data_IF_728714993754
#
_entry.id   IF_728714993754
#
_cell.length_a   1.000
_cell.length_b   1.000
_cell.length_c   1.000
_cell.angle_alpha   90.00
_cell.angle_beta   90.00
_cell.angle_gamma   90.00
#
_symmetry.space_group_name_H-M   'P 1'
#
loop_
_entity.id
_entity.type
_entity.pdbx_description
1 polymer ?
#
# COMPACT_ATOMS: atom_id res chain seq x y z
N UNK A 9 17.10 2.20 -13.25
CA UNK A 9 16.70 1.31 -14.38
C UNK A 9 17.90 1.01 -15.27
N UNK A 10 18.69 0.04 -14.90
CA UNK A 10 19.89 -0.32 -15.72
C UNK A 10 19.48 -0.52 -17.18
N UNK A 11 18.36 -1.14 -17.43
CA UNK A 11 17.93 -1.36 -18.84
C UNK A 11 17.09 -0.17 -19.32
N UNK A 12 15.83 -0.15 -18.98
CA UNK A 12 14.96 0.99 -19.42
C UNK A 12 13.54 0.86 -18.86
N UNK A 13 13.39 0.23 -17.72
CA UNK A 13 12.03 0.08 -17.14
C UNK A 13 11.68 1.32 -16.31
N UNK A 14 10.82 1.16 -15.34
CA UNK A 14 10.43 2.32 -14.50
C UNK A 14 9.53 1.84 -13.35
N UNK A 15 8.28 2.24 -13.31
CA UNK A 15 7.40 1.78 -12.20
C UNK A 15 5.96 1.60 -12.71
N UNK A 16 5.45 0.40 -12.63
CA UNK A 16 4.06 0.15 -13.10
C UNK A 16 3.38 -0.86 -12.18
N UNK A 17 2.28 -0.48 -11.58
CA UNK A 17 1.58 -1.42 -10.66
C UNK A 17 0.86 -2.52 -11.45
N UNK A 18 1.53 -3.60 -11.71
CA UNK A 18 0.90 -4.73 -12.46
C UNK A 18 -0.47 -5.06 -11.84
N UNK A 19 -0.56 -4.96 -10.55
CA UNK A 19 -1.84 -5.25 -9.85
C UNK A 19 -1.88 -4.43 -8.55
N UNK A 20 -3.04 -3.98 -8.16
CA UNK A 20 -3.12 -3.17 -6.92
C UNK A 20 -3.81 -3.97 -5.80
N UNK A 21 -3.88 -3.37 -4.64
CA UNK A 21 -4.50 -4.02 -3.48
C UNK A 21 -6.00 -3.69 -3.41
N UNK A 22 -6.84 -4.68 -3.49
CA UNK A 22 -8.30 -4.41 -3.42
C UNK A 22 -8.63 -3.66 -2.13
N UNK A 23 -9.85 -3.27 -1.94
CA UNK A 23 -10.21 -2.54 -0.69
C UNK A 23 -10.88 -3.48 0.31
N UNK A 24 -11.52 -2.93 1.30
CA UNK A 24 -12.19 -3.77 2.33
C UNK A 24 -12.90 -2.86 3.33
N UNK A 25 -13.49 -3.44 4.34
CA UNK A 25 -14.18 -2.61 5.37
C UNK A 25 -14.44 -3.44 6.63
N UNK A 26 -13.90 -3.02 7.73
CA UNK A 26 -14.12 -3.77 8.99
C UNK A 26 -14.53 -2.81 10.11
N UNK A 27 -14.80 -3.32 11.27
CA UNK A 27 -15.18 -2.42 12.39
C UNK A 27 -13.91 -1.90 13.06
N UNK A 28 -12.85 -2.65 12.98
CA UNK A 28 -11.57 -2.22 13.61
C UNK A 28 -10.39 -2.91 12.90
N UNK A 29 -9.51 -3.54 13.62
CA UNK A 29 -8.36 -4.22 12.95
C UNK A 29 -8.65 -5.71 12.83
N UNK A 30 -9.72 -6.07 12.19
CA UNK A 30 -10.05 -7.52 12.04
C UNK A 30 -8.86 -8.28 11.46
N UNK A 31 -8.70 -8.24 10.16
CA UNK A 31 -7.55 -8.96 9.52
C UNK A 31 -7.65 -8.84 8.00
N UNK A 32 -7.77 -7.65 7.50
CA UNK A 32 -7.87 -7.47 6.02
C UNK A 32 -6.47 -7.46 5.41
N UNK A 33 -6.21 -8.34 4.48
CA UNK A 33 -4.86 -8.38 3.85
C UNK A 33 -4.92 -7.85 2.42
N UNK A 34 -3.88 -7.21 1.97
CA UNK A 34 -3.87 -6.66 0.58
C UNK A 34 -2.54 -6.94 -0.10
N UNK A 35 -2.41 -6.57 -1.35
CA UNK A 35 -1.13 -6.80 -2.07
C UNK A 35 -1.18 -6.21 -3.47
N UNK A 36 -0.17 -5.47 -3.82
CA UNK A 36 -0.12 -4.86 -5.17
C UNK A 36 1.17 -5.31 -5.86
N UNK A 37 1.08 -5.89 -7.03
CA UNK A 37 2.33 -6.34 -7.71
C UNK A 37 2.88 -5.23 -8.59
N UNK A 38 4.00 -4.68 -8.23
CA UNK A 38 4.58 -3.58 -9.04
C UNK A 38 5.94 -3.99 -9.61
N UNK A 39 6.15 -3.74 -10.87
CA UNK A 39 7.45 -4.10 -11.50
C UNK A 39 8.28 -2.84 -11.77
N UNK A 40 9.55 -3.00 -12.02
CA UNK A 40 10.42 -1.82 -12.29
C UNK A 40 11.89 -2.26 -12.32
N UNK A 41 12.77 -1.43 -12.82
CA UNK A 41 14.21 -1.82 -12.88
C UNK A 41 15.08 -0.75 -12.19
N UNK A 42 16.05 -1.17 -11.39
CA UNK A 42 16.32 -2.61 -11.14
C UNK A 42 15.23 -3.18 -10.22
N UNK A 43 14.66 -2.34 -9.42
CA UNK A 43 13.58 -2.78 -8.50
C UNK A 43 12.62 -1.60 -8.28
N UNK A 44 11.35 -1.90 -8.22
CA UNK A 44 10.33 -0.84 -8.02
C UNK A 44 10.28 -0.40 -6.55
N UNK A 45 9.34 0.44 -6.21
CA UNK A 45 9.23 0.91 -4.80
C UNK A 45 7.76 1.15 -4.46
N UNK A 46 7.37 0.93 -3.23
CA UNK A 46 5.95 1.15 -2.85
C UNK A 46 5.85 2.04 -1.60
N UNK A 47 5.00 3.02 -1.63
CA UNK A 47 4.83 3.89 -0.44
C UNK A 47 3.35 4.03 -0.15
N UNK A 48 2.88 3.35 0.84
CA UNK A 48 1.43 3.42 1.17
C UNK A 48 1.12 4.74 1.88
N UNK A 49 0.10 5.43 1.45
CA UNK A 49 -0.26 6.72 2.12
C UNK A 49 -1.55 7.28 1.53
N UNK A 50 -2.28 8.01 2.33
CA UNK A 50 -3.55 8.60 1.85
C UNK A 50 -4.06 9.61 2.88
N UNK A 51 -3.93 9.28 4.13
CA UNK A 51 -4.39 10.20 5.21
C UNK A 51 -4.05 9.59 6.58
N UNK A 52 -2.96 8.89 6.67
CA UNK A 52 -2.58 8.27 7.97
C UNK A 52 -1.07 8.41 8.21
N UNK A 53 -0.48 9.47 7.74
CA UNK A 53 0.99 9.66 7.95
C UNK A 53 1.75 8.42 7.49
N UNK A 54 2.07 8.34 6.21
CA UNK A 54 2.81 7.16 5.65
C UNK A 54 2.34 5.85 6.30
N UNK A 55 1.44 5.18 5.63
CA UNK A 55 0.88 3.88 6.14
C UNK A 55 1.99 3.01 6.73
N UNK A 56 3.17 3.15 6.18
CA UNK A 56 4.36 2.36 6.65
C UNK A 56 4.32 2.08 8.16
N UNK A 57 3.74 0.96 8.53
CA UNK A 57 3.64 0.52 9.96
C UNK A 57 3.78 1.68 10.95
N UNK A 58 3.05 2.73 10.74
CA UNK A 58 3.14 3.89 11.67
C UNK A 58 2.93 3.44 13.11
N UNK A 59 1.88 2.71 13.36
CA UNK A 59 1.60 2.22 14.75
C UNK A 59 0.25 1.50 14.78
N UNK A 60 -0.67 1.94 13.97
CA UNK A 60 -2.01 1.30 13.95
C UNK A 60 -2.13 0.40 12.71
N UNK A 61 -1.31 0.62 11.72
CA UNK A 61 -1.37 -0.22 10.49
C UNK A 61 -0.07 -1.00 10.35
N UNK A 62 -0.03 -1.96 9.45
CA UNK A 62 1.22 -2.75 9.28
C UNK A 62 1.42 -3.10 7.80
N UNK A 63 2.31 -2.42 7.13
CA UNK A 63 2.54 -2.73 5.69
C UNK A 63 3.83 -3.53 5.53
N UNK A 64 4.20 -3.83 4.32
CA UNK A 64 5.45 -4.60 4.08
C UNK A 64 5.75 -4.61 2.58
N UNK A 65 6.87 -5.14 2.19
CA UNK A 65 7.20 -5.16 0.73
C UNK A 65 8.25 -6.24 0.45
N UNK A 66 8.32 -6.72 -0.77
CA UNK A 66 9.33 -7.77 -1.09
C UNK A 66 10.29 -7.24 -2.15
N UNK A 67 9.93 -7.34 -3.40
CA UNK A 67 10.82 -6.84 -4.48
C UNK A 67 9.98 -6.11 -5.53
N UNK A 68 9.16 -6.84 -6.25
CA UNK A 68 8.30 -6.20 -7.28
C UNK A 68 6.84 -6.38 -6.89
N UNK A 69 6.58 -6.45 -5.63
CA UNK A 69 5.19 -6.64 -5.15
C UNK A 69 5.10 -6.30 -3.66
N UNK A 70 4.34 -5.30 -3.32
CA UNK A 70 4.22 -4.93 -1.89
C UNK A 70 2.95 -5.52 -1.29
N UNK A 71 2.75 -5.34 -0.01
CA UNK A 71 1.53 -5.90 0.63
C UNK A 71 1.17 -5.06 1.85
N UNK A 72 -0.10 -4.93 2.12
CA UNK A 72 -0.53 -4.11 3.29
C UNK A 72 -1.64 -4.83 4.05
N UNK A 73 -1.48 -4.99 5.34
CA UNK A 73 -2.54 -5.67 6.13
C UNK A 73 -2.90 -4.80 7.34
N UNK A 74 -4.15 -4.74 7.71
CA UNK A 74 -4.52 -3.89 8.88
C UNK A 74 -5.15 -4.74 9.98
N UNK A 75 -4.71 -4.53 11.18
CA UNK A 75 -5.26 -5.29 12.34
C UNK A 75 -4.91 -4.61 13.66
N UNK A 76 -4.51 -3.36 13.62
CA UNK A 76 -4.15 -2.63 14.87
C UNK A 76 -4.83 -1.26 14.92
N UNK A 77 -5.58 -0.91 13.90
CA UNK A 77 -6.27 0.42 13.87
C UNK A 77 -6.85 0.79 15.24
N UNK A 78 -6.83 2.05 15.58
CA UNK A 78 -7.36 2.48 16.90
C UNK A 78 -8.66 3.28 16.70
N UNK A 79 -8.56 4.50 16.25
CA UNK A 79 -9.79 5.32 16.05
C UNK A 79 -9.47 6.55 15.20
N UNK A 80 -8.47 6.47 14.36
CA UNK A 80 -8.12 7.65 13.51
C UNK A 80 -7.49 7.19 12.19
N UNK A 81 -7.66 5.94 11.83
CA UNK A 81 -7.08 5.45 10.56
C UNK A 81 -8.06 5.67 9.40
N UNK A 82 -9.30 5.96 9.71
CA UNK A 82 -10.30 6.19 8.63
C UNK A 82 -10.31 5.04 7.64
N UNK A 83 -10.94 5.23 6.53
CA UNK A 83 -11.00 4.14 5.52
C UNK A 83 -10.06 4.42 4.34
N UNK A 84 -10.52 5.21 3.41
CA UNK A 84 -9.72 5.54 2.18
C UNK A 84 -8.20 5.54 2.42
N UNK A 85 -7.54 4.59 1.81
CA UNK A 85 -6.06 4.47 1.92
C UNK A 85 -5.50 4.19 0.52
N UNK A 86 -4.26 4.52 0.23
CA UNK A 86 -3.75 4.24 -1.15
C UNK A 86 -2.26 3.85 -1.14
N UNK A 87 -1.65 3.81 -2.30
CA UNK A 87 -0.20 3.42 -2.39
C UNK A 87 0.47 4.03 -3.63
N UNK A 88 1.34 4.98 -3.44
CA UNK A 88 2.04 5.59 -4.60
C UNK A 88 3.29 4.78 -4.95
N UNK A 89 3.14 3.73 -5.69
CA UNK A 89 4.31 2.89 -6.06
C UNK A 89 5.04 3.53 -7.25
N UNK A 90 6.31 3.79 -7.10
CA UNK A 90 7.09 4.40 -8.22
C UNK A 90 8.50 3.82 -8.23
N UNK A 91 9.43 4.46 -8.89
CA UNK A 91 10.81 3.91 -8.91
C UNK A 91 11.79 4.92 -9.52
N UNK A 92 12.99 4.46 -9.76
CA UNK A 92 14.06 5.33 -10.35
C UNK A 92 13.51 6.34 -11.36
N UNK A 93 12.47 6.00 -12.05
CA UNK A 93 11.90 6.94 -13.06
C UNK A 93 10.38 6.77 -13.24
N UNK A 94 9.80 5.72 -12.72
CA UNK A 94 8.33 5.53 -12.88
C UNK A 94 7.60 6.24 -11.74
N UNK A 95 6.32 6.41 -11.87
CA UNK A 95 5.54 7.10 -10.79
C UNK A 95 4.06 6.73 -10.87
N UNK A 96 3.72 5.54 -10.46
CA UNK A 96 2.29 5.11 -10.51
C UNK A 96 1.74 4.93 -9.09
N UNK A 97 0.48 4.62 -8.96
CA UNK A 97 -0.11 4.44 -7.60
C UNK A 97 -1.39 3.60 -7.68
N UNK A 98 -2.01 3.39 -6.56
CA UNK A 98 -3.26 2.59 -6.52
C UNK A 98 -4.15 3.12 -5.41
N UNK A 99 -5.36 2.67 -5.31
CA UNK A 99 -6.24 3.19 -4.23
C UNK A 99 -7.18 2.09 -3.72
N UNK A 100 -7.66 2.24 -2.52
CA UNK A 100 -8.59 1.24 -1.92
C UNK A 100 -9.01 1.74 -0.54
N UNK A 101 -10.27 1.73 -0.24
CA UNK A 101 -10.71 2.25 1.10
C UNK A 101 -10.80 1.13 2.13
N UNK A 102 -10.09 1.28 3.21
CA UNK A 102 -10.09 0.26 4.30
C UNK A 102 -10.63 0.88 5.57
N UNK A 103 -11.92 0.95 5.66
CA UNK A 103 -12.56 1.59 6.85
C UNK A 103 -12.48 0.70 8.09
N UNK A 104 -12.72 1.30 9.23
CA UNK A 104 -12.67 0.55 10.52
C UNK A 104 -13.78 1.03 11.46
N UNK A 105 -14.98 1.11 10.94
CA UNK A 105 -16.15 1.57 11.74
C UNK A 105 -16.10 1.07 13.19
N UNK A 106 -15.96 1.95 14.12
CA UNK A 106 -15.91 1.53 15.55
C UNK A 106 -14.93 0.38 15.76
#
# INVERSE_FOLDING_TARGET
MHHHHHHSSKTTLAARILTKPRSMTVYEGESARFSCDTDGEPVPTVTWLRKGQVLSTSARHQVTTTKYKSTFEISSVQASDEGNYSVVVENSEGKQEAEFTLTIQK
#
